data_IF_394293278999
#
_entry.id   IF_394293278999
#
_cell.length_a   1.000
_cell.length_b   1.000
_cell.length_c   1.000
_cell.angle_alpha   90.00
_cell.angle_beta   90.00
_cell.angle_gamma   90.00
#
_symmetry.space_group_name_H-M   'P 1'
#
loop_
_entity.id
_entity.type
_entity.pdbx_description
1 polymer ?
#
# COMPACT_ATOMS: atom_id res chain seq x y z
N UNK A 1 -21.25 8.90 -27.00
CA UNK A 1 -20.29 8.93 -25.81
C UNK A 1 -20.39 7.90 -24.87
N UNK A 2 -19.34 7.27 -24.41
CA UNK A 2 -19.13 5.56 -23.95
C UNK A 2 -18.57 6.23 -22.45
N UNK A 3 -19.62 6.13 -21.10
CA UNK A 3 -19.57 6.30 -19.61
C UNK A 3 -18.69 5.58 -19.23
N UNK A 4 -17.04 5.58 -19.85
CA UNK A 4 -16.31 4.85 -19.32
C UNK A 4 -16.14 5.27 -17.30
N UNK A 5 -16.94 4.07 -16.78
CA UNK A 5 -16.98 3.95 -15.59
C UNK A 5 -15.49 3.73 -14.74
N UNK A 6 -15.51 5.74 -14.15
CA UNK A 6 -14.37 5.34 -13.44
C UNK A 6 -14.18 4.47 -11.72
N UNK A 7 -13.68 3.10 -12.07
CA UNK A 7 -13.37 2.21 -11.43
C UNK A 7 -12.94 2.87 -9.88
N UNK A 8 -13.77 3.42 -9.08
CA UNK A 8 -13.76 3.76 -8.08
C UNK A 8 -13.00 3.25 -6.94
N UNK A 9 -11.57 3.05 -6.76
CA UNK A 9 -11.05 1.90 -5.75
C UNK A 9 -11.26 3.16 -4.25
N UNK A 10 -11.83 1.58 -3.11
CA UNK A 10 -12.20 2.02 -2.05
C UNK A 10 -11.04 2.66 -1.36
N UNK A 11 -11.33 4.20 -0.50
CA UNK A 11 -10.40 4.51 0.36
C UNK A 11 -9.73 3.82 1.27
N UNK A 12 -10.58 2.21 1.77
CA UNK A 12 -10.36 1.34 3.00
C UNK A 12 -8.77 0.99 2.88
N UNK A 13 -8.26 1.19 2.18
CA UNK A 13 -6.94 0.26 2.08
C UNK A 13 -5.39 1.25 2.75
N UNK A 14 -5.67 1.53 3.81
CA UNK A 14 -4.70 2.38 4.40
C UNK A 14 -3.49 1.47 5.67
N UNK A 15 -4.30 0.32 6.01
CA UNK A 15 -3.44 -0.46 7.01
C UNK A 15 -2.42 -1.54 6.59
N UNK A 16 -2.43 -1.82 5.47
CA UNK A 16 -1.72 -3.19 5.45
C UNK A 16 -0.18 -2.32 4.77
N UNK A 17 0.07 -1.28 4.72
CA UNK A 17 1.25 -0.87 4.99
C UNK A 17 1.80 -0.07 6.04
N UNK A 18 0.88 0.79 6.75
CA UNK A 18 0.72 1.04 7.74
C UNK A 18 1.51 0.43 8.98
N UNK A 19 1.76 -0.83 9.08
CA UNK A 19 1.79 -1.78 10.05
C UNK A 19 3.19 -2.72 9.56
N UNK A 20 3.68 -2.31 8.37
CA UNK A 20 4.73 -2.52 7.47
C UNK A 20 5.75 -1.66 7.30
N UNK A 21 7.12 -2.00 7.56
CA UNK A 21 8.02 -1.03 7.28
C UNK A 21 8.49 -1.45 5.55
N UNK A 22 9.26 -0.39 5.21
CA UNK A 22 9.09 -0.53 3.39
C UNK A 22 9.91 -1.53 3.38
N UNK A 23 10.86 -2.29 4.28
CA UNK A 23 12.12 -3.02 3.98
C UNK A 23 11.09 -4.42 4.04
N UNK A 24 10.26 -4.40 4.98
CA UNK A 24 9.08 -6.12 4.84
C UNK A 24 8.43 -5.82 3.83
N UNK A 25 7.54 -4.82 2.93
CA UNK A 25 6.88 -4.56 1.98
C UNK A 25 8.04 -5.53 0.84
N UNK A 26 9.41 -4.91 1.05
CA UNK A 26 10.34 -5.25 -0.02
C UNK A 26 10.68 -6.59 0.01
N UNK A 27 10.62 -6.96 0.98
CA UNK A 27 10.61 -8.42 1.37
C UNK A 27 10.05 -9.57 0.65
N UNK A 28 8.28 -8.98 1.00
CA UNK A 28 7.30 -9.71 0.35
C UNK A 28 6.92 -9.40 -1.38
N UNK A 29 7.42 -8.59 -1.70
CA UNK A 29 7.28 -7.81 -2.91
C UNK A 29 8.21 -8.93 -3.44
N UNK A 30 9.78 -8.98 -3.25
CA UNK A 30 10.54 -9.76 -3.90
C UNK A 30 10.66 -11.13 -3.95
N UNK A 31 9.47 -11.61 -2.75
CA UNK A 31 9.77 -13.04 -2.66
C UNK A 31 8.48 -13.75 -3.48
N UNK A 32 7.37 -12.72 -4.11
CA UNK A 32 5.97 -13.53 -5.04
C UNK A 32 6.63 -12.54 -6.25
N UNK A 33 7.58 -11.91 -6.78
CA UNK A 33 8.03 -11.75 -8.05
C UNK A 33 8.86 -12.58 -8.68
N UNK A 34 9.64 -13.58 -7.40
CA UNK A 34 10.44 -14.91 -7.49
C UNK A 34 9.66 -16.17 -7.84
N UNK A 35 8.13 -15.84 -7.80
CA UNK A 35 7.20 -17.24 -8.38
C UNK A 35 6.97 -17.44 -6.91
N UNK A 36 7.22 -17.77 -5.96
CA UNK A 36 6.93 -17.82 -4.37
C UNK A 36 5.70 -18.15 -4.20
N UNK A 37 4.81 -18.77 -3.81
CA UNK A 37 3.39 -18.79 -3.41
C UNK A 37 3.46 -18.05 -2.04
N UNK A 38 1.80 -17.59 -1.62
CA UNK A 38 1.42 -17.01 -0.23
C UNK A 38 2.18 -17.58 0.94
N UNK A 39 1.32 -18.91 0.96
CA UNK A 39 1.80 -19.65 1.74
C UNK A 39 3.26 -19.84 2.04
N UNK A 40 4.27 -20.08 1.24
CA UNK A 40 5.37 -20.58 0.80
C UNK A 40 6.52 -18.85 2.14
N UNK A 41 5.59 -17.82 1.59
CA UNK A 41 6.06 -16.61 2.15
C UNK A 41 5.93 -16.51 3.55
N UNK A 42 4.59 -16.78 3.87
CA UNK A 42 4.01 -16.47 4.99
C UNK A 42 4.49 -17.52 6.07
N UNK A 43 5.08 -19.05 5.86
CA UNK A 43 5.98 -20.03 6.49
C UNK A 43 7.27 -19.56 6.72
N UNK A 44 7.85 -19.22 5.56
CA UNK A 44 9.12 -19.01 5.74
C UNK A 44 9.54 -17.17 6.66
N UNK A 45 8.50 -16.19 6.09
CA UNK A 45 8.46 -14.77 6.94
C UNK A 45 8.25 -14.58 8.45
N UNK A 46 6.91 -15.61 8.12
CA UNK A 46 6.22 -15.20 9.52
C UNK A 46 5.04 -13.94 9.13
N UNK A 47 4.86 -13.84 8.52
CA UNK A 47 3.63 -12.53 8.17
C UNK A 47 2.26 -13.84 7.53
N UNK A 48 1.08 -13.09 8.07
CA UNK A 48 -0.04 -13.49 7.92
C UNK A 48 -0.39 -13.46 6.08
N UNK A 49 -1.32 -14.71 5.68
CA UNK A 49 -1.73 -14.41 4.49
C UNK A 49 -2.39 -13.61 3.82
N UNK A 50 -3.07 -12.68 4.74
CA UNK A 50 -3.65 -11.56 4.07
C UNK A 50 -2.87 -10.24 4.20
N UNK A 51 -2.01 -10.28 5.11
CA UNK A 51 -0.90 -9.40 4.67
C UNK A 51 -0.50 -9.31 3.72
N UNK A 52 -0.01 -10.73 3.11
CA UNK A 52 1.15 -10.49 1.89
C UNK A 52 0.19 -10.52 0.61
N UNK A 53 -1.28 -10.77 1.15
CA UNK A 53 -2.33 -10.63 -0.47
C UNK A 53 -2.56 -9.32 -0.47
N UNK A 54 -2.29 -8.13 0.68
CA UNK A 54 -2.78 -6.89 0.53
C UNK A 54 -1.86 -6.18 0.06
N UNK A 55 -0.44 -6.37 0.22
CA UNK A 55 0.69 -6.09 0.09
C UNK A 55 0.67 -6.25 -1.54
N UNK A 56 0.90 -7.18 -2.02
CA UNK A 56 0.82 -8.01 -3.31
C UNK A 56 0.14 -7.48 -4.14
N UNK A 57 -1.55 -7.26 -3.99
CA UNK A 57 -1.92 -6.49 -5.01
C UNK A 57 -2.65 -5.21 -5.10
N UNK A 58 -1.78 -4.25 -3.51
CA UNK A 58 -1.05 -2.89 -3.59
C UNK A 58 -0.57 -2.71 -4.67
N UNK A 59 0.69 -3.48 -4.25
CA UNK A 59 2.25 -3.34 -5.44
C UNK A 59 1.68 -3.65 -6.62
N UNK A 60 0.78 -4.24 -7.16
CA UNK A 60 0.01 -4.96 -8.48
C UNK A 60 -0.33 -4.03 -9.56
N UNK A 61 -1.61 -3.17 -8.03
CA UNK A 61 -2.17 -1.82 -8.89
C UNK A 61 -1.36 -0.89 -8.99
N UNK A 62 -0.55 -0.15 -8.32
CA UNK A 62 0.20 0.47 -8.36
C UNK A 62 1.43 0.66 -8.71
N UNK A 63 2.17 -0.42 -9.02
CA UNK A 63 3.55 -0.41 -9.65
C UNK A 63 4.73 -0.49 -8.53
N UNK A 64 4.26 0.16 -6.85
CA UNK A 64 4.93 0.66 -6.26
C UNK A 64 5.35 0.03 -5.20
N UNK A 65 6.79 0.18 -4.18
CA UNK A 65 7.06 -1.47 -3.48
C UNK A 65 6.72 -0.09 -2.24
N UNK A 66 6.80 0.83 -2.18
CA UNK A 66 6.62 2.13 -1.26
C UNK A 66 5.36 3.14 -0.92
N UNK A 67 5.00 2.99 0.38
CA UNK A 67 3.31 3.86 0.37
C UNK A 67 3.90 5.20 1.25
N UNK A 68 4.87 5.97 0.36
CA UNK A 68 5.47 7.52 1.09
C UNK A 68 3.96 8.41 0.67
N UNK A 69 2.90 7.66 1.39
CA UNK A 69 1.47 8.92 1.57
C UNK A 69 1.41 8.90 3.10
N UNK A 70 3.07 9.26 3.29
CA UNK A 70 2.99 9.88 4.82
C UNK A 70 2.21 11.06 4.29
N UNK A 71 1.28 11.63 5.63
CA UNK A 71 0.68 12.78 5.23
C UNK A 71 1.04 13.88 5.65
N UNK A 72 1.79 14.30 3.95
CA UNK A 72 2.15 15.69 4.24
C UNK A 72 0.69 16.90 4.51
N UNK A 73 1.15 16.72 5.66
CA UNK A 73 -0.21 17.78 6.10
C UNK A 73 -0.70 18.65 5.21
N UNK A 74 -1.94 18.74 4.95
CA UNK A 74 -2.69 19.94 4.76
C UNK A 74 -2.22 21.09 5.32
N UNK A 75 -1.30 21.58 4.19
CA UNK A 75 -1.18 23.20 4.25
C UNK A 75 -2.12 24.04 5.03
N UNK A 76 -2.48 24.60 6.24
CA UNK A 76 -2.97 25.26 7.62
C UNK A 76 -2.72 26.93 6.48
N UNK A 77 -3.03 27.05 5.29
CA UNK A 77 -3.05 28.93 5.13
C UNK A 77 -3.53 29.85 6.30
N UNK A 78 -2.40 30.26 6.83
CA UNK A 78 -2.32 31.43 7.61
C UNK A 78 -3.10 32.40 6.94
N UNK A 79 -4.52 32.40 7.38
CA UNK A 79 -5.74 33.55 7.14
C UNK A 79 -5.81 33.74 8.84
N UNK A 80 -6.60 34.65 9.60
CA UNK A 80 -6.09 35.91 9.36
C UNK A 80 -5.56 35.93 10.98
N UNK A 81 -4.74 36.68 11.39
CA UNK A 81 -5.12 37.83 12.76
C UNK A 81 -4.41 38.98 12.48
N UNK A 82 -4.80 40.18 11.44
CA UNK A 82 -4.46 41.33 11.54
C UNK A 82 -5.11 41.74 12.71
N UNK A 83 -4.72 42.92 13.49
CA UNK A 83 -4.99 43.69 14.33
C UNK A 83 -5.98 44.10 14.58
#
# INVERSE_FOLDING_TARGET
>A
MSDKCIRSVPAAAVAGYQDLSDFECGVIIGAREMGHSISEVAMKFGFSHTTISRVYCEYWVSGKTSNFRHRCGQKKTLKELDH
#
